data_IF_542045433034
#
_entry.id   IF_542045433034
#
_cell.length_a   1.000
_cell.length_b   1.000
_cell.length_c   1.000
_cell.angle_alpha   90.00
_cell.angle_beta   90.00
_cell.angle_gamma   90.00
#
_symmetry.space_group_name_H-M   'P 1'
#
loop_
_entity.id
_entity.type
_entity.pdbx_description
1 polymer ?
#
# COMPACT_ATOMS: atom_id res chain seq x y z
N UNK A 1 1.90 -7.37 4.41
CA UNK A 1 1.05 -5.39 4.60
C UNK A 1 0.88 -5.10 5.64
N UNK A 2 -0.22 -5.74 6.52
CA UNK A 2 -0.89 -5.92 7.95
C UNK A 2 0.34 -4.75 8.82
N UNK A 3 1.64 -5.54 8.90
CA UNK A 3 2.68 -4.71 9.89
C UNK A 3 3.21 -3.41 9.45
N UNK A 4 3.59 -3.89 8.15
CA UNK A 4 3.81 -2.57 7.70
C UNK A 4 3.61 -1.17 7.59
N UNK A 5 2.32 -1.45 7.66
CA UNK A 5 1.41 -0.45 7.70
C UNK A 5 1.63 -0.03 9.52
N UNK A 6 1.12 -0.90 9.97
CA UNK A 6 0.81 -0.73 11.71
C UNK A 6 2.71 0.10 12.51
N UNK A 7 3.22 0.15 11.24
CA UNK A 7 4.60 0.65 11.97
C UNK A 7 4.65 2.06 11.65
N UNK A 8 4.01 2.59 10.58
CA UNK A 8 3.93 4.26 10.50
C UNK A 8 2.99 4.20 10.91
N UNK A 9 1.90 3.76 11.39
CA UNK A 9 0.61 4.26 12.09
C UNK A 9 1.12 4.46 13.24
N UNK A 10 2.15 3.66 13.94
CA UNK A 10 2.79 4.27 15.40
C UNK A 10 3.74 5.61 15.55
N UNK A 11 4.35 5.81 14.60
CA UNK A 11 4.41 7.17 13.89
C UNK A 11 3.98 8.13 13.96
N UNK A 12 2.79 7.96 13.21
CA UNK A 12 2.00 9.03 13.77
C UNK A 12 1.53 9.53 11.88
N UNK A 13 1.87 8.42 11.06
CA UNK A 13 1.67 8.77 9.79
C UNK A 13 0.14 8.16 9.52
N UNK A 14 -0.92 8.70 8.64
CA UNK A 14 -2.05 7.99 8.57
C UNK A 14 -1.88 7.63 6.89
N UNK A 15 -2.74 6.86 6.18
CA UNK A 15 -2.65 6.32 5.02
C UNK A 15 -3.90 7.18 4.72
N UNK A 16 -3.84 8.22 3.56
CA UNK A 16 -4.90 8.78 2.81
C UNK A 16 -5.03 7.87 1.54
N UNK A 17 -4.07 7.70 0.94
CA UNK A 17 -4.89 6.40 -0.01
C UNK A 17 -4.31 5.42 -0.35
N UNK A 18 -4.54 4.40 -0.71
CA UNK A 18 -4.11 2.93 -1.41
C UNK A 18 -4.85 2.74 -2.42
N UNK A 19 -3.72 2.07 -3.09
CA UNK A 19 -4.18 1.99 -4.64
C UNK A 19 -3.65 0.95 -5.31
N UNK A 20 -4.26 -0.33 -5.40
CA UNK A 20 -3.83 -1.50 -6.11
C UNK A 20 -3.96 -1.83 -7.27
N UNK A 21 -2.99 -1.86 -7.92
CA UNK A 21 -2.72 -2.27 -9.49
C UNK A 21 -2.53 -3.56 -9.71
N UNK A 22 -3.76 -4.89 -10.52
CA UNK A 22 -3.34 -6.07 -10.56
C UNK A 22 -3.57 -6.30 -12.04
N UNK A 23 -2.28 -6.32 -13.00
CA UNK A 23 -2.05 -6.84 -14.11
C UNK A 23 -2.10 -7.81 -14.27
N UNK A 24 -2.84 -8.45 -14.96
CA UNK A 24 -2.30 -10.33 -15.62
C UNK A 24 -1.85 -10.31 -16.69
N UNK A 25 -0.50 -10.53 -16.60
CA UNK A 25 0.68 -11.05 -17.81
C UNK A 25 0.57 -11.88 -18.33
N UNK A 26 -0.09 -13.14 -18.10
CA UNK A 26 -0.09 -14.32 -18.64
C UNK A 26 -1.76 -15.12 -18.48
N UNK A 27 -1.48 -16.29 -18.73
CA UNK A 27 -2.89 -17.53 -18.20
C UNK A 27 -2.48 -17.83 -16.88
N UNK A 28 -1.59 -17.85 -16.53
CA UNK A 28 -1.68 -18.14 -14.77
C UNK A 28 -0.57 -16.87 -14.21
N UNK A 29 -0.27 -16.44 -14.48
CA UNK A 29 0.60 -15.14 -13.89
C UNK A 29 -0.36 -13.84 -14.08
N UNK A 30 -0.01 -13.57 -12.34
CA UNK A 30 -0.52 -11.93 -12.22
C UNK A 30 0.71 -11.17 -11.36
N UNK A 31 0.62 -9.79 -11.84
CA UNK A 31 1.52 -9.27 -10.84
C UNK A 31 0.47 -8.25 -10.30
N UNK A 32 0.72 -8.06 -8.69
CA UNK A 32 -0.02 -6.97 -7.79
C UNK A 32 1.27 -6.17 -7.39
N UNK A 33 0.98 -4.93 -7.84
CA UNK A 33 1.12 -3.61 -7.56
C UNK A 33 1.01 -2.77 -6.20
N UNK A 34 1.88 -2.14 -5.17
CA UNK A 34 0.58 -1.82 -4.44
C UNK A 34 1.10 -0.44 -3.99
N UNK A 35 0.54 0.59 -3.68
CA UNK A 35 1.49 2.37 -3.97
C UNK A 35 0.21 2.63 -2.73
N UNK A 36 1.30 3.43 -1.73
CA UNK A 36 0.43 3.95 -0.18
C UNK A 36 0.69 5.08 -0.65
N UNK A 37 0.05 5.76 -0.23
CA UNK A 37 0.41 7.44 -0.10
C UNK A 37 -0.22 7.55 1.96
N UNK A 38 0.97 8.30 2.53
CA UNK A 38 0.96 8.53 3.92
C UNK A 38 0.94 10.01 4.26
N UNK A 39 0.49 10.46 5.19
CA UNK A 39 0.38 12.02 5.60
C UNK A 39 0.66 12.01 6.60
N UNK A 40 1.84 12.48 7.04
CA UNK A 40 2.13 13.30 8.97
C UNK A 40 1.77 14.45 8.60
N UNK A 41 0.51 14.47 9.84
CA UNK A 41 -0.04 16.43 9.81
C UNK A 41 1.23 16.33 10.86
N UNK A 42 1.77 17.92 10.62
CA UNK A 42 3.01 18.41 11.23
C UNK A 42 1.85 19.39 12.75
#
# INVERSE_FOLDING_TARGET
>A
MSQFLSSYTREGWEVKTMSVERRRTALFWSREAYLFVLERPL
#
